data_IF_297359540178
#
_entry.id   IF_297359540178
#
_cell.length_a   1.000
_cell.length_b   1.000
_cell.length_c   1.000
_cell.angle_alpha   90.00
_cell.angle_beta   90.00
_cell.angle_gamma   90.00
#
_symmetry.space_group_name_H-M   'P 1'
#
loop_
_entity.id
_entity.type
_entity.pdbx_description
1 polymer ?
#
# COMPACT_ATOMS: atom_id res chain seq x y z
N UNK A 1 -27.47 -7.79 -20.95
CA UNK A 1 -26.92 -8.44 -19.37
C UNK A 1 -25.03 -8.80 -19.92
N UNK A 2 -24.15 -7.68 -20.05
CA UNK A 2 -22.77 -7.95 -20.25
C UNK A 2 -22.31 -8.17 -18.78
N UNK A 3 -22.01 -9.41 -18.34
CA UNK A 3 -20.83 -9.43 -17.57
C UNK A 3 -19.41 -9.16 -17.87
N UNK A 4 -19.33 -8.47 -17.94
CA UNK A 4 -17.85 -8.21 -17.62
C UNK A 4 -17.10 -8.43 -16.82
N UNK A 5 -16.30 -9.63 -16.74
CA UNK A 5 -15.77 -10.02 -15.63
C UNK A 5 -14.71 -9.10 -15.45
N UNK A 6 -14.13 -8.18 -14.35
CA UNK A 6 -13.44 -7.37 -14.13
C UNK A 6 -12.11 -7.99 -13.48
N UNK A 7 -11.20 -8.69 -13.97
CA UNK A 7 -10.08 -9.56 -13.61
C UNK A 7 -8.91 -8.54 -13.00
N UNK A 8 -9.36 -7.33 -12.82
CA UNK A 8 -8.47 -6.12 -11.71
C UNK A 8 -7.95 -6.81 -10.56
N UNK A 9 -8.28 -7.38 -9.69
CA UNK A 9 -7.89 -7.57 -8.52
C UNK A 9 -6.38 -8.03 -8.10
N UNK A 10 -6.07 -8.85 -9.15
CA UNK A 10 -4.83 -9.64 -8.60
C UNK A 10 -3.89 -8.78 -9.10
N UNK A 11 -3.87 -7.65 -10.02
CA UNK A 11 -2.93 -6.52 -10.28
C UNK A 11 -2.90 -5.42 -8.83
N UNK A 12 -3.80 -5.23 -8.20
CA UNK A 12 -3.66 -4.64 -7.21
C UNK A 12 -3.05 -5.32 -6.21
N UNK A 13 -3.15 -6.27 -5.63
CA UNK A 13 -2.81 -7.13 -4.96
C UNK A 13 -1.05 -7.39 -5.52
N UNK A 14 -0.91 -7.25 -6.66
CA UNK A 14 0.75 -7.52 -7.36
C UNK A 14 1.21 -6.31 -6.72
N UNK A 15 0.59 -5.05 -7.44
CA UNK A 15 1.18 -3.91 -6.64
C UNK A 15 1.56 -3.40 -5.64
N UNK A 16 0.60 -3.47 -5.06
CA UNK A 16 1.12 -3.62 -3.03
C UNK A 16 1.65 -4.74 -2.76
N UNK A 17 1.85 -5.78 -2.87
CA UNK A 17 2.98 -6.95 -2.76
C UNK A 17 4.11 -5.80 -3.01
N UNK A 18 4.29 -5.27 -4.30
CA UNK A 18 5.90 -4.76 -4.73
C UNK A 18 6.44 -3.75 -4.16
N UNK A 19 5.38 -3.01 -3.36
CA UNK A 19 5.08 -1.66 -2.72
C UNK A 19 6.16 -2.25 -1.23
N UNK A 20 5.11 -2.94 -0.66
CA UNK A 20 5.72 -3.68 0.36
C UNK A 20 7.23 -4.23 0.45
N UNK A 21 7.67 -4.93 -0.71
CA UNK A 21 8.93 -5.40 -1.00
C UNK A 21 9.84 -4.14 -0.94
N UNK A 22 9.66 -2.92 -1.84
CA UNK A 22 10.72 -2.15 -1.91
C UNK A 22 10.70 -1.31 -0.19
N UNK A 23 9.53 -1.61 0.26
CA UNK A 23 9.84 -0.84 1.67
C UNK A 23 10.67 -1.92 2.73
N UNK A 24 11.07 -3.25 2.46
CA UNK A 24 12.33 -4.18 3.40
C UNK A 24 13.03 -3.98 2.48
N UNK A 25 13.14 -3.69 1.29
CA UNK A 25 14.55 -4.02 0.52
C UNK A 25 15.63 -2.93 1.14
N UNK A 26 17.02 -3.53 1.70
CA UNK A 26 17.83 -2.21 2.72
C UNK A 26 18.31 -1.77 1.41
N UNK A 27 18.44 -0.22 1.27
CA UNK A 27 18.94 0.78 0.53
C UNK A 27 20.33 0.87 1.59
N UNK A 28 21.65 1.28 0.88
CA UNK A 28 22.56 1.83 1.39
C UNK A 28 22.25 3.26 1.91
N UNK A 29 23.11 3.32 2.96
CA UNK A 29 22.81 4.27 3.89
C UNK A 29 22.75 5.70 2.79
N UNK A 30 23.49 6.31 2.00
CA UNK A 30 23.20 7.23 1.52
C UNK A 30 21.84 7.30 0.28
N UNK A 31 21.67 6.52 0.36
CA UNK A 31 20.25 6.28 -0.67
C UNK A 31 18.96 6.49 0.71
N UNK A 32 19.33 6.00 1.62
CA UNK A 32 18.52 6.03 2.99
C UNK A 32 17.24 6.74 2.65
N UNK A 33 17.17 8.59 2.75
CA UNK A 33 16.58 9.36 2.73
C UNK A 33 15.98 9.57 1.87
N UNK A 34 16.51 9.52 0.53
CA UNK A 34 15.71 9.12 -0.95
C UNK A 34 14.32 8.30 -0.64
N UNK A 35 14.32 6.90 -0.02
CA UNK A 35 13.45 5.97 -0.11
C UNK A 35 11.71 6.65 0.16
N UNK A 36 10.93 6.76 -0.95
CA UNK A 36 9.54 7.01 -0.85
C UNK A 36 8.76 6.15 -0.04
N UNK A 37 7.24 6.60 0.24
CA UNK A 37 6.22 5.72 0.47
C UNK A 37 6.01 5.12 -0.27
N UNK A 38 6.33 4.15 -0.68
CA UNK A 38 5.69 3.35 -1.50
C UNK A 38 4.46 2.66 -1.44
N UNK A 39 4.23 2.38 -0.48
CA UNK A 39 2.58 1.37 -0.12
C UNK A 39 1.75 2.71 0.24
N UNK A 40 2.42 3.63 0.62
CA UNK A 40 1.38 5.18 0.26
C UNK A 40 1.03 5.86 -0.88
N UNK A 41 1.99 5.56 -1.77
CA UNK A 41 2.03 6.41 -3.18
C UNK A 41 1.02 5.36 -3.85
N UNK A 42 1.09 4.09 -3.86
CA UNK A 42 0.18 2.39 -4.28
C UNK A 42 -1.19 3.13 -4.18
N UNK A 43 -1.70 3.01 -2.78
CA UNK A 43 -2.40 3.20 -2.00
C UNK A 43 -3.28 4.41 -2.73
N UNK A 44 -2.31 5.95 -2.90
CA UNK A 44 -3.17 6.70 -3.29
C UNK A 44 -3.68 6.60 -4.76
N UNK A 45 -2.67 5.88 -5.73
CA UNK A 45 -2.87 5.90 -6.38
C UNK A 45 -4.31 4.65 -7.41
N UNK A 46 -4.67 3.97 -6.56
CA UNK A 46 -5.91 2.89 -6.94
C UNK A 46 -6.62 3.66 -5.38
N UNK A 47 -6.73 4.40 -4.73
CA UNK A 47 -7.74 5.35 -4.20
C UNK A 47 -8.64 6.30 -5.45
N UNK A 48 -7.73 7.17 -6.20
CA UNK A 48 -7.95 7.66 -7.22
C UNK A 48 -8.45 6.90 -8.57
N UNK A 49 -8.02 5.43 -8.91
CA UNK A 49 -8.20 4.98 -10.17
C UNK A 49 -9.62 3.99 -9.86
N UNK A 50 -9.82 3.19 -8.63
CA UNK A 50 -10.94 2.70 -8.02
C UNK A 50 -11.46 2.37 -7.05
N UNK A 51 -12.09 3.95 -6.83
CA UNK A 51 -12.58 4.00 -5.44
C UNK A 51 -13.45 2.87 -4.76
N UNK A 52 -14.30 2.35 -5.91
CA UNK A 52 -15.17 1.20 -5.27
C UNK A 52 -14.53 0.21 -4.72
N UNK A 53 -13.09 -0.42 -4.88
CA UNK A 53 -12.47 -1.17 -4.46
C UNK A 53 -11.50 -0.71 -3.42
N UNK A 54 -11.00 0.28 -3.19
CA UNK A 54 -9.89 0.86 -2.52
C UNK A 54 -9.98 2.03 -1.85
N UNK A 55 -9.75 1.83 -0.60
CA UNK A 55 -10.49 2.97 0.77
C UNK A 55 -9.86 2.91 2.03
N UNK A 56 -10.67 3.16 3.17
CA UNK A 56 -10.02 3.03 4.35
C UNK A 56 -9.77 1.92 4.65
N UNK A 57 -10.86 0.26 4.33
CA UNK A 57 -10.07 -0.64 4.84
C UNK A 57 -9.27 -1.21 4.34
N UNK A 58 -8.83 -0.98 3.14
CA UNK A 58 -7.75 -1.31 2.37
C UNK A 58 -6.32 -0.62 3.07
N UNK A 59 -6.42 0.47 2.97
CA UNK A 59 -5.38 1.49 3.47
C UNK A 59 -4.83 1.10 5.06
N UNK A 60 -6.07 0.18 6.18
CA UNK A 60 -5.38 0.36 7.16
C UNK A 60 -5.22 -1.30 7.32
N UNK A 61 -5.38 -2.05 6.30
CA UNK A 61 -4.71 -3.51 6.50
C UNK A 61 -2.97 -3.44 5.80
N UNK A 62 -2.99 -2.56 4.60
CA UNK A 62 -1.82 -2.06 4.30
C UNK A 62 -1.05 -1.68 5.23
N UNK A 63 -1.17 -0.56 5.92
CA UNK A 63 -0.74 -0.11 7.02
C UNK A 63 -0.10 -1.03 8.40
N UNK A 64 -1.31 -2.01 8.63
CA UNK A 64 -0.77 -2.70 9.52
C UNK A 64 0.55 -3.92 9.19
N UNK A 65 -0.17 -4.05 7.52
CA UNK A 65 1.73 -5.29 7.44
C UNK A 65 2.87 -4.02 7.11
N UNK A 66 2.65 -2.98 7.21
CA UNK A 66 3.67 -2.25 6.84
C UNK A 66 4.39 -1.92 8.28
N UNK A 67 3.47 -1.69 8.97
CA UNK A 67 4.39 -1.86 10.59
C UNK A 67 4.61 -2.96 11.29
N UNK A 68 4.22 -4.58 10.81
CA UNK A 68 4.86 -5.57 10.85
C UNK A 68 6.31 -5.67 10.73
N UNK A 69 6.40 -5.47 9.37
CA UNK A 69 7.86 -5.69 8.49
C UNK A 69 8.70 -4.36 9.07
N UNK A 70 8.32 -3.59 9.19
CA UNK A 70 9.40 -2.33 9.59
C UNK A 70 9.78 -1.81 11.09
N UNK A 71 8.84 -3.16 12.01
CA UNK A 71 9.15 -2.97 13.44
C UNK A 71 8.58 -1.73 14.67
N UNK A 72 7.71 -1.60 14.07
CA UNK A 72 6.83 0.14 14.22
C UNK A 72 6.06 -0.48 15.13
N UNK A 73 5.22 0.70 15.84
CA UNK A 73 4.22 0.13 16.66
C UNK A 73 2.93 0.36 16.01
N UNK A 74 2.43 -1.14 16.15
CA UNK A 74 1.55 -1.83 15.25
C UNK A 74 0.06 -0.89 15.14
N UNK A 75 -0.20 -0.36 13.77
CA UNK A 75 -1.56 1.26 13.88
C UNK A 75 -1.07 2.39 13.97
N UNK A 76 0.45 2.38 13.91
CA UNK A 76 1.16 3.67 13.25
C UNK A 76 0.86 4.24 11.85
N UNK A 77 1.46 2.97 11.18
CA UNK A 77 1.38 3.06 9.85
C UNK A 77 -0.40 2.97 9.48
N UNK A 78 -1.45 1.78 10.18
CA UNK A 78 -2.24 1.79 10.21
C UNK A 78 -3.09 2.87 9.64
N UNK A 79 -2.87 3.50 10.83
CA UNK A 79 -3.74 4.57 11.16
C UNK A 79 -3.71 6.18 10.02
N UNK A 80 -2.23 6.17 9.69
CA UNK A 80 -1.58 7.19 8.77
C UNK A 80 -2.20 6.53 7.33
N UNK A 81 -2.30 5.68 6.48
CA UNK A 81 -2.43 5.16 5.45
C UNK A 81 -4.43 5.08 5.25
N UNK A 82 -4.79 4.90 6.76
CA UNK A 82 -6.64 5.02 6.67
C UNK A 82 -6.84 6.39 6.77
N UNK A 83 -5.88 7.68 7.24
CA UNK A 83 -6.42 8.94 7.03
C UNK A 83 -6.20 9.53 5.11
N UNK A 84 -5.34 8.78 4.58
CA UNK A 84 -4.77 8.83 2.95
C UNK A 84 -5.86 8.33 2.07
N UNK A 85 -7.09 6.90 2.77
CA UNK A 85 -7.49 6.31 1.88
C UNK A 85 -8.94 6.98 1.87
#
# INVERSE_FOLDING_TARGET
>A
MIRSRHHGGGVIIFTFIIALLLTVIPLPDSMRYLRPDWVGLVLIYWCMALPDRIGVTTGWFAGLMVDMLTGTLLGQHALSLTIIA
#
